data_IF_202038997992
#
_entry.id   IF_202038997992
#
_cell.length_a   1.000
_cell.length_b   1.000
_cell.length_c   1.000
_cell.angle_alpha   90.00
_cell.angle_beta   90.00
_cell.angle_gamma   90.00
#
_symmetry.space_group_name_H-M   'P 1'
#
loop_
_entity.id
_entity.type
_entity.pdbx_description
1 polymer ?
#
# COMPACT_ATOMS: atom_id res chain seq x y z
N UNK A 1 2.63 -31.04 64.28
CA UNK A 1 1.19 -30.22 63.91
C UNK A 1 2.31 -28.93 63.25
N UNK A 2 1.76 -29.08 61.92
CA UNK A 2 2.96 -28.44 60.82
C UNK A 2 1.59 -27.10 60.79
N UNK A 3 1.62 -26.19 61.34
CA UNK A 3 0.98 -25.14 60.52
C UNK A 3 0.99 -24.46 59.48
N UNK A 4 -0.09 -24.28 58.45
CA UNK A 4 -0.43 -24.09 57.32
C UNK A 4 -0.33 -22.25 57.56
N UNK A 5 0.77 -21.48 57.05
CA UNK A 5 1.22 -19.87 57.53
C UNK A 5 0.21 -19.59 56.15
N UNK A 6 -1.11 -19.13 56.14
CA UNK A 6 -1.96 -18.27 55.34
C UNK A 6 -0.79 -17.15 54.46
N UNK A 7 -0.24 -16.76 53.31
CA UNK A 7 0.39 -15.27 53.23
C UNK A 7 -0.41 -14.83 53.08
N UNK A 8 -0.41 -13.20 53.35
CA UNK A 8 -1.50 -12.02 53.94
C UNK A 8 -1.57 -12.09 52.77
N UNK A 9 -2.89 -11.43 52.14
CA UNK A 9 -3.62 -11.40 50.90
C UNK A 9 -2.79 -9.99 50.54
N UNK A 10 -2.74 -8.61 51.34
CA UNK A 10 -2.13 -7.60 51.04
C UNK A 10 -0.67 -7.83 50.39
N UNK A 11 0.26 -9.16 50.59
CA UNK A 11 1.64 -9.61 50.31
C UNK A 11 0.97 -10.08 48.87
N UNK A 12 0.35 -10.66 48.28
CA UNK A 12 -0.44 -11.27 47.11
C UNK A 12 -0.80 -9.94 45.62
N UNK A 13 -1.58 -9.40 46.76
CA UNK A 13 -1.98 -7.54 45.48
C UNK A 13 -1.06 -7.24 45.73
N UNK A 14 0.10 -6.83 46.55
CA UNK A 14 1.07 -5.96 45.82
C UNK A 14 2.25 -6.73 45.11
N UNK A 15 2.63 -7.70 45.11
CA UNK A 15 2.88 -8.48 44.05
C UNK A 15 2.77 -8.79 42.65
N UNK A 16 1.26 -8.78 42.82
CA UNK A 16 0.50 -8.57 41.42
C UNK A 16 0.31 -6.96 40.66
N UNK A 17 0.29 -6.28 41.40
CA UNK A 17 0.60 -5.01 41.33
C UNK A 17 1.74 -4.12 40.95
N UNK A 18 3.20 -4.70 41.56
CA UNK A 18 4.21 -5.02 40.85
C UNK A 18 4.26 -5.28 39.44
N UNK A 19 3.77 -6.54 39.45
CA UNK A 19 3.74 -7.13 38.04
C UNK A 19 2.86 -6.47 37.04
N UNK A 20 2.09 -6.09 37.42
CA UNK A 20 1.47 -5.19 36.33
C UNK A 20 1.94 -3.77 35.63
N UNK A 21 2.68 -3.08 36.50
CA UNK A 21 3.48 -1.87 36.76
C UNK A 21 4.58 -1.77 35.78
N UNK A 22 5.43 -3.39 35.89
CA UNK A 22 6.84 -3.73 35.28
C UNK A 22 6.42 -4.58 33.94
N UNK A 23 4.82 -5.07 33.81
CA UNK A 23 4.82 -5.54 32.49
C UNK A 23 4.39 -4.74 31.77
N UNK A 24 3.18 -3.92 31.74
CA UNK A 24 2.96 -2.66 31.22
C UNK A 24 3.24 -1.44 31.72
N UNK A 25 4.38 -1.08 30.21
CA UNK A 25 4.96 0.49 30.31
C UNK A 25 3.46 1.47 30.47
N UNK A 26 3.57 1.71 31.82
CA UNK A 26 2.54 3.15 31.74
C UNK A 26 3.52 4.67 31.28
N UNK A 27 2.93 5.15 30.17
CA UNK A 27 2.81 6.23 29.46
C UNK A 27 3.76 6.77 28.97
N UNK A 28 3.45 7.33 27.66
CA UNK A 28 3.67 8.67 26.48
C UNK A 28 4.42 7.79 25.49
N UNK A 29 5.11 7.03 25.58
CA UNK A 29 5.52 6.73 24.18
C UNK A 29 5.17 5.93 22.99
N UNK A 30 3.28 5.32 23.42
CA UNK A 30 2.67 5.31 22.62
C UNK A 30 1.51 5.75 21.70
N UNK A 31 1.77 7.28 21.59
CA UNK A 31 0.90 7.98 21.08
C UNK A 31 1.99 8.15 19.48
N UNK A 32 2.73 7.93 18.92
CA UNK A 32 3.52 7.92 17.99
C UNK A 32 4.07 6.69 17.48
N UNK A 33 3.74 5.51 17.94
CA UNK A 33 3.15 4.13 17.80
C UNK A 33 2.00 4.08 16.83
N UNK A 34 0.86 4.64 17.26
CA UNK A 34 -0.48 4.50 16.70
C UNK A 34 -0.63 5.05 15.50
N UNK A 35 0.26 5.86 14.52
CA UNK A 35 0.16 6.02 13.35
C UNK A 35 0.77 5.78 12.62
N UNK A 36 2.46 4.69 13.03
CA UNK A 36 3.03 3.61 12.14
C UNK A 36 2.08 2.65 11.61
N UNK A 37 2.58 2.77 9.97
CA UNK A 37 2.36 2.24 9.19
C UNK A 37 3.11 0.73 9.77
N UNK A 38 2.69 -0.24 10.14
CA UNK A 38 3.10 -1.71 10.12
C UNK A 38 3.18 -2.53 8.61
N UNK A 39 4.51 -3.30 8.83
CA UNK A 39 4.48 -4.28 7.85
C UNK A 39 3.52 -5.68 7.89
N UNK A 40 3.27 -6.73 6.81
CA UNK A 40 2.44 -7.58 6.83
C UNK A 40 2.94 -8.37 8.53
N UNK A 41 4.12 -7.90 8.81
CA UNK A 41 4.88 -8.91 10.05
C UNK A 41 4.25 -8.32 11.15
N UNK A 42 4.52 -7.05 11.07
CA UNK A 42 3.91 -5.97 12.29
C UNK A 42 5.13 -5.40 12.30
N UNK A 43 5.65 -4.87 11.95
CA UNK A 43 7.38 -4.27 11.74
C UNK A 43 6.77 -3.22 11.39
N UNK A 44 7.53 -1.58 12.13
CA UNK A 44 7.61 -0.63 11.17
C UNK A 44 8.09 -0.43 9.83
N UNK A 45 7.51 -0.08 8.73
CA UNK A 45 7.50 0.81 7.71
C UNK A 45 8.85 1.78 7.59
N UNK A 46 9.66 1.54 7.05
CA UNK A 46 11.22 2.48 6.88
C UNK A 46 10.66 3.24 5.13
N UNK A 47 11.39 4.07 4.94
CA UNK A 47 11.70 4.84 3.93
C UNK A 47 13.06 3.86 3.71
N UNK A 48 13.70 4.42 2.22
CA UNK A 48 15.20 4.06 1.83
C UNK A 48 14.99 2.41 1.94
N UNK A 49 13.74 1.41 2.30
CA UNK A 49 14.01 0.33 2.09
C UNK A 49 13.17 -0.15 1.05
N UNK A 50 13.29 -1.14 0.64
CA UNK A 50 12.44 -2.14 -0.68
C UNK A 50 11.78 -3.00 -0.03
N UNK A 51 10.80 -3.04 -0.78
CA UNK A 51 8.83 -3.50 -0.11
C UNK A 51 8.69 -4.11 -1.71
N UNK A 52 7.44 -5.13 -1.62
CA UNK A 52 6.47 -5.13 -1.98
C UNK A 52 5.27 -5.00 -1.75
N UNK A 53 4.65 -4.36 -2.66
CA UNK A 53 3.38 -3.38 -2.51
C UNK A 53 2.11 -4.35 -3.02
N UNK A 54 1.46 -4.97 -2.42
CA UNK A 54 0.45 -5.97 -2.28
C UNK A 54 -0.97 -5.30 -2.52
N UNK A 55 -1.57 -5.51 -3.83
CA UNK A 55 -3.19 -5.27 -3.56
C UNK A 55 -3.87 -6.06 -2.63
N UNK A 56 -4.93 -5.21 -1.44
CA UNK A 56 -5.24 -6.91 -0.96
C UNK A 56 -7.08 -7.57 -1.89
N UNK A 57 -7.02 -5.98 -2.84
CA UNK A 57 -8.12 -6.45 -3.56
C UNK A 57 -7.50 -7.36 -5.10
N UNK A 58 -7.95 -9.02 -4.40
CA UNK A 58 -7.17 -10.09 -5.09
C UNK A 58 -8.14 -10.65 -6.01
N UNK A 59 -7.96 -9.63 -7.49
CA UNK A 59 -8.98 -10.31 -8.54
C UNK A 59 -8.10 -11.47 -9.05
N UNK A 60 -8.03 -12.19 -8.54
CA UNK A 60 -7.29 -13.52 -9.01
C UNK A 60 -8.56 -14.61 -9.58
N UNK A 61 -8.18 -14.90 -11.25
CA UNK A 61 -9.06 -15.78 -11.91
C UNK A 61 -9.40 -17.20 -10.88
N UNK A 62 -11.19 -17.11 -10.93
CA UNK A 62 -11.36 -18.50 -10.38
C UNK A 62 -12.08 -17.86 -8.76
N UNK A 63 -11.91 -16.83 -8.33
CA UNK A 63 -12.04 -16.39 -6.83
C UNK A 63 -13.25 -15.59 -6.60
N UNK A 64 -14.29 -16.09 -6.09
CA UNK A 64 -15.83 -15.43 -5.71
C UNK A 64 -15.58 -13.80 -5.25
N UNK A 65 -16.56 -13.34 -5.97
CA UNK A 65 -16.42 -11.38 -5.41
C UNK A 65 -16.68 -11.22 -4.13
N UNK A 66 -17.07 -12.18 -2.72
CA UNK A 66 -16.86 -11.88 -1.53
C UNK A 66 -15.62 -12.18 -1.04
N UNK A 67 -14.78 -13.05 -1.85
CA UNK A 67 -13.82 -13.11 -1.32
C UNK A 67 -12.66 -12.66 -1.79
N UNK A 68 -12.95 -11.34 -2.59
CA UNK A 68 -12.13 -10.40 -2.81
C UNK A 68 -10.79 -9.44 -2.29
N UNK A 69 -11.20 -9.74 -0.88
CA UNK A 69 -10.63 -8.88 0.30
C UNK A 69 -9.41 -9.88 0.53
N UNK A 70 -8.51 -10.14 -0.18
CA UNK A 70 -7.45 -11.04 0.48
C UNK A 70 -7.12 -11.00 2.32
N UNK A 71 -6.72 -11.98 3.09
CA UNK A 71 -6.34 -12.23 4.16
C UNK A 71 -4.67 -11.21 4.28
N UNK A 72 -4.07 -10.94 5.43
CA UNK A 72 -3.15 -10.41 5.36
C UNK A 72 -1.56 -11.27 4.78
N UNK A 73 -0.89 -10.42 4.02
CA UNK A 73 0.04 -11.49 3.16
C UNK A 73 -0.13 -12.88 2.41
N UNK A 74 -1.88 -12.88 1.93
CA UNK A 74 -2.46 -14.23 1.20
C UNK A 74 -1.93 -13.58 -0.01
N UNK A 75 -2.09 -12.28 -1.02
CA UNK A 75 -1.88 -12.17 -2.23
C UNK A 75 -0.48 -12.23 -2.44
N UNK A 76 0.22 -12.95 -3.33
CA UNK A 76 1.45 -12.59 -3.65
C UNK A 76 1.74 -12.14 -4.47
N UNK A 77 0.83 -11.52 -5.38
CA UNK A 77 1.37 -10.25 -6.52
C UNK A 77 1.58 -9.47 -6.20
N UNK A 78 2.22 -8.23 -6.30
CA UNK A 78 2.91 -7.52 -6.12
C UNK A 78 2.59 -6.50 -7.45
N UNK A 79 3.50 -5.04 -7.24
CA UNK A 79 3.35 -4.20 -8.39
C UNK A 79 4.93 -4.77 -9.31
N UNK A 80 4.32 -4.27 -10.89
CA UNK A 80 5.24 -4.28 -11.74
C UNK A 80 5.29 -3.35 -12.84
N UNK A 81 5.66 -3.32 -13.73
CA UNK A 81 5.40 -2.23 -14.64
C UNK A 81 5.51 -2.82 -16.08
N UNK A 82 4.84 -2.05 -17.33
CA UNK A 82 5.09 -2.62 -18.60
C UNK A 82 5.34 -1.45 -19.32
N UNK A 83 6.21 -1.39 -20.03
CA UNK A 83 6.63 -0.45 -21.45
C UNK A 83 5.40 -0.03 -22.32
N UNK A 84 4.92 1.12 -22.54
CA UNK A 84 3.70 1.31 -23.38
C UNK A 84 4.02 2.58 -23.89
N UNK A 85 4.25 2.70 -25.79
CA UNK A 85 4.45 4.11 -26.30
C UNK A 85 5.63 5.22 -25.16
N UNK A 86 6.99 4.12 -25.11
CA UNK A 86 7.77 4.98 -24.03
C UNK A 86 7.81 5.38 -22.61
N UNK A 87 6.62 5.00 -22.19
CA UNK A 87 6.41 5.41 -20.64
C UNK A 87 6.32 3.74 -19.99
N UNK A 88 6.71 3.78 -18.41
CA UNK A 88 6.44 2.48 -18.24
C UNK A 88 5.19 2.35 -16.92
N UNK A 89 4.23 1.79 -17.56
CA UNK A 89 2.64 2.28 -16.82
C UNK A 89 3.09 0.66 -15.51
N UNK A 90 2.74 1.57 -14.51
CA UNK A 90 2.81 0.59 -13.19
C UNK A 90 1.13 -0.32 -13.74
N UNK A 91 1.47 -1.58 -13.14
CA UNK A 91 0.59 -2.67 -12.81
C UNK A 91 0.39 -4.21 -12.18
N UNK A 92 -0.21 -4.78 -11.81
CA UNK A 92 -0.31 -5.88 -11.42
C UNK A 92 -1.03 -7.05 -12.09
N UNK A 93 0.06 -8.22 -12.46
CA UNK A 93 -0.25 -9.19 -13.18
C UNK A 93 -1.17 -10.33 -12.52
N UNK A 94 -1.95 -11.07 -12.49
CA UNK A 94 -2.74 -11.89 -11.89
C UNK A 94 -2.66 -13.24 -12.12
N UNK A 95 -1.25 -13.77 -12.24
CA UNK A 95 -0.88 -15.00 -12.50
C UNK A 95 0.48 -14.69 -12.67
N UNK A 96 1.27 -15.80 -12.29
CA UNK A 96 2.63 -15.77 -11.70
C UNK A 96 3.81 -15.89 -13.19
N UNK A 97 2.98 -17.00 -13.80
CA UNK A 97 3.49 -16.83 -15.10
C UNK A 97 4.09 -15.51 -16.13
N UNK A 98 3.18 -14.61 -15.91
CA UNK A 98 3.47 -13.11 -16.30
C UNK A 98 4.72 -12.68 -15.97
N UNK A 99 5.56 -12.99 -14.78
CA UNK A 99 6.16 -11.86 -14.21
C UNK A 99 7.48 -13.05 -14.66
N UNK A 100 8.61 -11.75 -14.84
CA UNK A 100 10.03 -12.93 -15.29
C UNK A 100 10.32 -13.50 -14.11
N UNK A 101 11.76 -14.48 -14.07
CA UNK A 101 12.54 -14.49 -12.95
C UNK A 101 13.32 -13.68 -12.15
N UNK A 102 13.14 -12.72 -12.91
CA UNK A 102 13.86 -11.80 -11.78
C UNK A 102 12.99 -10.83 -11.30
N UNK A 103 11.87 -10.89 -11.34
CA UNK A 103 10.56 -10.12 -10.51
C UNK A 103 10.21 -11.44 -9.24
N UNK A 104 10.98 -12.37 -9.32
CA UNK A 104 10.56 -13.31 -7.67
C UNK A 104 10.94 -13.22 -6.55
N UNK A 105 11.13 -12.57 -5.75
CA UNK A 105 11.61 -12.21 -4.83
C UNK A 105 11.07 -12.88 -3.45
N UNK A 106 11.86 -13.48 -2.37
CA UNK A 106 11.33 -13.63 -0.85
C UNK A 106 11.46 -12.76 0.06
N UNK A 107 10.18 -12.76 0.91
CA UNK A 107 10.00 -12.02 2.09
C UNK A 107 10.95 -12.48 3.09
N UNK A 108 11.15 -11.87 3.93
CA UNK A 108 11.63 -11.66 5.27
C UNK A 108 11.59 -13.47 6.24
N UNK A 109 10.55 -14.15 5.78
CA UNK A 109 10.57 -15.42 6.15
C UNK A 109 10.31 -16.53 5.31
N UNK A 110 10.63 -16.30 3.99
CA UNK A 110 11.29 -17.08 3.05
C UNK A 110 9.94 -17.29 1.94
N UNK A 111 8.84 -16.40 2.07
CA UNK A 111 7.55 -16.94 1.48
C UNK A 111 7.65 -15.88 -0.16
N UNK A 112 7.32 -16.64 -1.45
CA UNK A 112 7.90 -16.03 -2.23
C UNK A 112 6.43 -15.42 -2.47
N UNK A 113 7.09 -13.99 -3.42
CA UNK A 113 6.10 -12.88 -4.04
C UNK A 113 6.90 -12.54 -4.85
N UNK A 114 5.65 -12.55 -6.14
CA UNK A 114 6.01 -11.54 -7.43
C UNK A 114 5.73 -9.93 -7.81
N UNK A 115 6.75 -9.88 -8.37
CA UNK A 115 6.31 -8.08 -8.92
C UNK A 115 7.87 -7.83 -8.89
N UNK A 116 7.56 -6.58 -8.96
CA UNK A 116 9.32 -5.67 -9.09
C UNK A 116 9.09 -4.91 -7.36
N UNK A 117 10.18 -4.68 -6.53
CA UNK A 117 9.70 -4.16 -5.40
C UNK A 117 9.84 -2.56 -5.54
N UNK A 118 9.41 -2.12 -4.75
CA UNK A 118 9.14 -0.22 -4.46
C UNK A 118 9.89 0.50 -3.46
N UNK A 119 10.44 1.36 -3.45
CA UNK A 119 11.20 2.24 -2.49
C UNK A 119 10.43 3.23 -1.89
N UNK A 120 9.66 3.31 -1.15
CA UNK A 120 8.95 4.66 -0.37
C UNK A 120 10.38 5.77 0.11
N UNK A 121 9.99 6.62 -0.50
CA UNK A 121 11.40 8.43 -0.03
C UNK A 121 10.62 8.92 0.36
N UNK A 122 11.47 9.81 1.31
CA UNK A 122 10.96 11.21 2.22
C UNK A 122 11.28 12.31 0.65
N UNK A 123 9.69 12.99 0.78
CA UNK A 123 10.16 14.10 -0.67
C UNK A 123 10.85 15.17 -0.34
N UNK A 124 11.86 15.29 -1.35
CA UNK A 124 12.90 16.62 -1.53
C UNK A 124 12.37 17.70 -0.65
N UNK A 125 12.89 17.99 0.33
CA UNK A 125 12.81 19.20 1.20
C UNK A 125 11.98 19.05 2.68
N UNK A 126 11.73 17.50 2.99
CA UNK A 126 11.01 17.48 4.14
C UNK A 126 12.00 16.39 5.22
N UNK A 127 12.14 16.94 6.56
CA UNK A 127 12.82 16.17 7.12
C UNK A 127 11.89 15.04 7.53
N UNK A 128 12.31 13.69 7.99
CA UNK A 128 11.98 12.72 8.28
C UNK A 128 12.66 11.81 9.51
N UNK A 129 11.93 10.88 10.08
CA UNK A 129 13.04 10.00 11.00
C UNK A 129 13.05 8.61 10.58
N UNK A 130 12.65 8.67 9.10
CA UNK A 130 12.74 7.18 8.45
C UNK A 130 11.16 6.44 8.67
N UNK A 131 10.20 6.75 9.17
CA UNK A 131 9.11 6.01 9.52
C UNK A 131 8.01 6.14 8.26
N UNK A 132 7.38 5.44 7.80
CA UNK A 132 6.07 5.83 7.16
C UNK A 132 4.97 5.94 7.94
N UNK A 133 4.17 7.05 8.12
CA UNK A 133 3.17 7.47 9.15
C UNK A 133 1.81 7.40 8.21
N UNK A 134 0.53 7.50 8.84
CA UNK A 134 -0.70 7.85 8.58
C UNK A 134 -0.07 9.47 8.11
N UNK A 135 -1.52 10.22 6.95
CA UNK A 135 -0.94 11.09 6.62
C UNK A 135 0.52 11.97 6.31
N UNK A 136 1.17 10.93 6.53
CA UNK A 136 2.98 11.92 5.88
C UNK A 136 2.80 11.45 4.16
N UNK A 137 3.71 12.54 3.55
CA UNK A 137 3.90 12.42 2.07
C UNK A 137 4.76 11.71 1.83
N UNK A 138 5.09 10.90 1.03
CA UNK A 138 5.91 9.42 0.72
C UNK A 138 6.15 9.84 -0.97
N UNK A 139 7.87 10.05 -1.72
CA UNK A 139 7.81 9.46 -2.59
C UNK A 139 7.65 8.06 -3.40
N UNK A 140 7.19 7.43 -4.02
CA UNK A 140 7.61 5.93 -4.64
C UNK A 140 8.13 5.96 -5.80
N UNK A 141 9.28 4.64 -5.67
CA UNK A 141 10.25 4.62 -6.61
C UNK A 141 10.10 3.13 -7.34
N UNK A 142 10.79 2.59 -8.45
CA UNK A 142 10.68 1.19 -8.45
C UNK A 142 12.32 1.28 -9.41
N UNK A 143 12.96 0.44 -9.37
CA UNK A 143 14.11 -0.07 -10.06
C UNK A 143 13.38 -0.72 -11.63
N UNK A 144 13.69 0.01 -13.05
CA UNK A 144 12.95 -0.85 -13.98
C UNK A 144 14.59 -1.32 -14.90
N UNK A 145 14.29 -2.15 -15.28
CA UNK A 145 15.03 -3.22 -15.91
C UNK A 145 16.06 -3.96 -15.26
N UNK A 146 15.78 -4.31 -13.68
CA UNK A 146 15.90 -5.27 -12.90
C UNK A 146 17.67 -4.98 -13.37
N UNK A 147 18.19 -6.38 -12.35
CA UNK A 147 19.44 -6.69 -12.96
C UNK A 147 19.84 -7.75 -14.07
N UNK A 148 18.68 -7.93 -14.61
CA UNK A 148 19.29 -8.81 -15.76
C UNK A 148 18.92 -8.43 -17.01
N UNK A 149 18.61 -6.98 -17.43
CA UNK A 149 18.56 -6.14 -18.26
C UNK A 149 19.84 -6.05 -18.65
N UNK A 150 20.18 -6.11 -19.85
CA UNK A 150 21.94 -6.21 -20.00
C UNK A 150 22.54 -4.87 -19.83
N UNK A 151 21.98 -3.31 -19.27
CA UNK A 151 22.90 -2.50 -19.26
C UNK A 151 22.28 -1.81 -17.64
N UNK A 152 21.86 -2.82 -16.66
CA UNK A 152 21.24 -2.60 -14.99
C UNK A 152 20.04 -1.56 -14.90
N UNK A 153 19.16 -1.74 -13.65
CA UNK A 153 18.35 -1.18 -13.54
C UNK A 153 18.56 0.09 -13.23
N UNK A 154 17.67 1.36 -13.77
CA UNK A 154 17.41 2.96 -13.75
C UNK A 154 15.94 3.27 -12.64
N UNK A 155 16.21 3.47 -11.37
CA UNK A 155 15.90 4.30 -10.41
C UNK A 155 14.38 5.20 -11.38
N UNK A 156 12.91 4.73 -11.03
CA UNK A 156 12.55 5.62 -11.92
C UNK A 156 10.97 5.53 -11.10
N UNK A 157 10.49 6.62 -10.94
CA UNK A 157 9.88 7.49 -9.56
C UNK A 157 8.36 7.58 -10.15
N UNK A 158 7.49 7.28 -9.47
CA UNK A 158 5.66 7.30 -10.03
C UNK A 158 5.51 9.02 -10.12
N UNK A 159 4.66 8.69 -11.33
CA UNK A 159 4.24 10.16 -11.72
C UNK A 159 2.32 9.80 -11.48
N UNK A 160 1.84 10.38 -10.63
CA UNK A 160 0.45 10.09 -10.61
C UNK A 160 -0.18 11.19 -10.74
N UNK A 161 -1.23 11.70 -11.74
CA UNK A 161 -2.15 12.66 -11.60
C UNK A 161 -3.41 12.51 -10.44
N UNK A 162 -3.97 13.65 -10.50
CA UNK A 162 -5.33 13.48 -9.68
C UNK A 162 -6.08 12.48 -9.99
N UNK A 163 -6.51 12.16 -11.76
CA UNK A 163 -6.76 11.57 -12.39
C UNK A 163 -6.18 10.63 -13.66
N UNK A 164 -6.80 9.18 -13.87
CA UNK A 164 -5.82 8.56 -14.64
C UNK A 164 -4.57 7.93 -15.13
N UNK A 165 -4.00 7.26 -15.76
CA UNK A 165 -3.17 6.49 -15.62
C UNK A 165 -1.85 6.79 -15.44
N UNK A 166 -1.02 5.84 -14.15
CA UNK A 166 -0.46 5.88 -13.13
C UNK A 166 1.43 5.29 -13.90
N UNK A 167 2.25 5.95 -14.11
CA UNK A 167 3.72 5.65 -14.35
C UNK A 167 4.75 5.68 -13.89
N UNK A 168 6.11 5.17 -14.74
CA UNK A 168 7.36 5.77 -13.56
C UNK A 168 8.07 6.02 -14.63
N UNK A 169 8.32 7.59 -14.23
CA UNK A 169 9.66 8.43 -14.92
C UNK A 169 10.80 8.62 -14.02
N UNK A 170 11.96 9.20 -14.97
CA UNK A 170 13.15 9.72 -13.84
C UNK A 170 12.91 11.16 -14.18
N UNK A 171 11.96 12.06 -15.09
CA UNK A 171 12.04 13.37 -15.36
C UNK A 171 11.26 13.58 -14.35
N UNK A 172 10.40 12.92 -13.32
CA UNK A 172 9.14 14.03 -12.56
C UNK A 172 8.84 12.83 -10.97
N UNK A 173 8.81 13.43 -10.07
CA UNK A 173 8.24 12.63 -8.71
C UNK A 173 6.99 12.86 -8.31
N UNK A 174 6.17 12.41 -8.40
CA UNK A 174 4.90 12.50 -7.34
C UNK A 174 4.85 12.86 -6.21
N UNK A 175 4.09 13.40 -4.98
CA UNK A 175 4.15 12.90 -3.44
C UNK A 175 2.76 12.20 -4.06
N UNK A 176 2.59 11.28 -2.96
CA UNK A 176 1.80 10.54 -2.66
C UNK A 176 1.15 10.51 -0.95
N UNK A 177 0.51 11.06 -0.51
CA UNK A 177 -0.37 10.66 0.81
C UNK A 177 -0.80 9.38 1.11
N UNK A 178 0.24 9.04 2.73
CA UNK A 178 0.37 7.92 2.76
C UNK A 178 -1.38 7.86 3.95
N UNK A 179 -2.53 7.05 3.88
CA UNK A 179 -3.78 7.09 4.49
C UNK A 179 -3.73 5.55 5.10
N UNK A 180 -3.51 5.57 6.19
CA UNK A 180 -3.81 4.34 6.81
C UNK A 180 -5.08 3.82 6.49
N UNK A 181 -5.65 2.53 6.72
CA UNK A 181 -7.14 2.06 6.50
C UNK A 181 -7.00 1.03 7.50
N UNK A 182 -5.98 0.37 8.39
CA UNK A 182 -5.76 -0.85 9.40
C UNK A 182 -4.09 -0.56 9.52
N UNK A 183 -3.35 -0.85 10.84
CA UNK A 183 -2.23 -0.62 10.87
C UNK A 183 -1.34 -1.57 10.10
N UNK A 184 -2.02 -2.63 8.98
CA UNK A 184 -1.39 -3.08 7.87
C UNK A 184 -1.87 -3.30 6.40
N UNK A 185 -2.61 -1.97 6.46
CA UNK A 185 -3.03 -1.64 5.01
C UNK A 185 -3.71 0.03 4.92
N UNK A 186 -2.84 0.07 4.01
CA UNK A 186 -2.85 1.76 3.57
C UNK A 186 -3.82 2.12 1.76
N UNK A 187 -3.76 2.82 1.62
CA UNK A 187 -4.15 4.00 0.56
C UNK A 187 -3.14 4.99 0.02
N UNK A 188 -2.60 5.34 -0.90
CA UNK A 188 -1.72 6.19 -0.85
C UNK A 188 -2.58 7.03 -2.33
N UNK A 189 -3.16 8.21 -1.48
CA UNK A 189 -3.85 9.53 -2.12
C UNK A 189 -3.24 10.15 -2.86
N UNK A 190 -2.67 9.97 -4.57
CA UNK A 190 -2.79 10.63 -5.46
C UNK A 190 -3.33 12.00 -5.40
N UNK A 191 -3.95 12.69 -5.39
CA UNK A 191 -4.88 14.56 -4.76
C UNK A 191 -5.85 13.74 -4.88
N UNK A 192 -6.90 14.95 -5.93
CA UNK A 192 -8.15 15.24 -5.41
C UNK A 192 -8.92 15.65 -7.26
N UNK A 193 -10.05 14.45 -6.93
CA UNK A 193 -10.58 14.96 -8.40
C UNK A 193 -11.92 15.09 -8.34
N UNK A 194 -13.00 15.11 -9.68
CA UNK A 194 -13.87 15.41 -9.64
C UNK A 194 -15.09 14.50 -10.00
N UNK A 195 -15.96 13.78 -9.74
CA UNK A 195 -17.05 12.77 -10.02
C UNK A 195 -18.23 13.46 -10.80
N UNK A 196 -18.54 13.83 -12.04
CA UNK A 196 -18.81 14.92 -12.66
C UNK A 196 -20.33 13.83 -13.00
N UNK A 197 -21.39 14.10 -12.82
CA UNK A 197 -22.77 14.07 -13.16
C UNK A 197 -23.93 14.37 -13.85
N UNK A 198 -24.37 14.51 -14.78
CA UNK A 198 -25.55 15.23 -15.12
C UNK A 198 -26.93 14.92 -14.21
N UNK A 199 -27.83 16.00 -14.61
CA UNK A 199 -29.01 15.88 -13.70
C UNK A 199 -29.89 14.70 -13.64
N UNK A 200 -29.51 13.66 -14.21
CA UNK A 200 -30.25 12.33 -14.55
C UNK A 200 -29.20 11.13 -13.77
N UNK A 201 -27.87 12.19 -13.20
CA UNK A 201 -26.90 11.54 -12.23
C UNK A 201 -25.92 9.86 -13.08
N UNK A 202 -26.05 10.64 -14.62
CA UNK A 202 -24.87 9.93 -15.29
C UNK A 202 -23.79 10.33 -15.18
N UNK A 203 -22.53 9.74 -15.70
CA UNK A 203 -21.44 10.27 -15.79
C UNK A 203 -21.41 11.52 -17.33
N UNK A 204 -20.50 12.44 -17.00
CA UNK A 204 -21.08 13.28 -17.92
C UNK A 204 -19.45 14.61 -17.46
N UNK A 205 -19.38 15.13 -18.54
CA UNK A 205 -18.23 16.19 -18.87
C UNK A 205 -18.51 17.57 -17.79
N UNK A 206 -17.84 18.61 -17.40
CA UNK A 206 -17.39 19.65 -16.83
C UNK A 206 -18.95 20.70 -17.21
N UNK A 207 -19.10 20.97 -18.53
CA UNK A 207 -20.56 21.90 -19.47
C UNK A 207 -21.26 21.11 -18.84
N UNK A 208 -22.05 20.15 -18.50
CA UNK A 208 -23.30 18.95 -18.48
C UNK A 208 -23.48 18.64 -17.21
N UNK A 209 -22.42 19.27 -16.46
CA UNK A 209 -22.81 18.60 -15.12
C UNK A 209 -23.39 19.44 -13.97
N UNK A 210 -24.46 18.61 -13.81
CA UNK A 210 -25.14 19.02 -12.48
C UNK A 210 -24.68 19.24 -11.23
N UNK A 211 -24.55 20.49 -10.48
CA UNK A 211 -24.31 20.57 -8.80
C UNK A 211 -24.35 19.59 -7.99
N UNK A 212 -25.80 19.45 -8.08
CA UNK A 212 -26.42 18.63 -7.27
C UNK A 212 -26.14 16.85 -7.49
N UNK A 213 -25.79 16.41 -8.39
CA UNK A 213 -25.50 15.09 -8.70
C UNK A 213 -24.13 15.01 -9.24
N UNK A 214 -22.94 16.23 -9.03
CA UNK A 214 -21.91 15.97 -8.92
C UNK A 214 -20.73 15.85 -7.16
N UNK A 215 -19.71 15.21 -7.57
CA UNK A 215 -19.14 15.29 -6.14
C UNK A 215 -17.46 15.92 -6.24
N UNK A 216 -17.38 16.90 -5.80
CA UNK A 216 -15.86 17.93 -5.69
C UNK A 216 -15.07 17.72 -5.04
N UNK A 217 -13.70 17.76 -5.43
CA UNK A 217 -12.86 17.37 -4.10
C UNK A 217 -12.70 16.10 -3.64
N UNK A 218 -12.90 15.30 -4.62
CA UNK A 218 -12.63 13.57 -4.21
C UNK A 218 -11.57 13.03 -3.49
N UNK A 219 -11.32 12.60 -2.69
CA UNK A 219 -9.65 12.11 -3.28
C UNK A 219 -9.82 11.10 -3.85
N UNK A 220 -8.51 11.00 -4.67
CA UNK A 220 -8.00 10.09 -5.35
C UNK A 220 -6.74 9.05 -4.67
N UNK A 221 -6.88 8.18 -5.35
CA UNK A 221 -5.93 6.93 -4.46
C UNK A 221 -5.25 5.98 -5.61
N UNK A 222 -4.09 5.92 -5.24
CA UNK A 222 -3.69 5.15 -6.41
C UNK A 222 -4.03 3.43 -6.09
N UNK A 223 -4.79 3.15 -7.20
CA UNK A 223 -5.38 1.81 -7.26
C UNK A 223 -4.98 1.32 -8.57
N UNK A 224 -5.07 -0.68 -8.75
CA UNK A 224 -4.74 -1.42 -10.08
C UNK A 224 -6.55 -1.41 -10.00
N UNK A 225 -6.62 -1.97 -11.62
CA UNK A 225 -8.16 -2.19 -12.02
C UNK A 225 -7.39 -2.98 -13.17
N UNK A 226 -8.85 -3.45 -13.51
CA UNK A 226 -8.92 -4.05 -14.78
C UNK A 226 -9.48 -3.15 -16.09
N UNK A 227 -8.82 -2.86 -17.13
CA UNK A 227 -9.19 -1.86 -17.96
C UNK A 227 -10.31 -2.47 -18.35
N UNK A 228 -11.65 -1.94 -18.49
CA UNK A 228 -12.97 -2.49 -18.64
C UNK A 228 -13.46 -2.56 -20.32
N UNK A 229 -12.40 -1.95 -20.68
CA UNK A 229 -12.56 -2.32 -22.67
C UNK A 229 -12.63 -3.30 -23.29
N UNK A 230 -13.52 -3.71 -24.42
CA UNK A 230 -13.74 -4.91 -25.08
C UNK A 230 -12.34 -4.46 -25.69
N UNK A 231 -11.76 -6.31 -25.39
CA UNK A 231 -10.40 -7.00 -25.72
C UNK A 231 -9.45 -6.21 -25.09
N UNK A 232 -9.55 -5.83 -23.64
CA UNK A 232 -8.57 -5.65 -23.05
C UNK A 232 -7.75 -7.04 -22.35
N UNK A 233 -6.55 -7.10 -22.01
CA UNK A 233 -5.77 -8.04 -21.57
C UNK A 233 -6.36 -8.23 -19.96
N UNK A 234 -7.29 -9.03 -19.84
CA UNK A 234 -7.62 -9.56 -18.83
C UNK A 234 -6.65 -10.37 -17.22
N UNK A 235 -5.59 -10.72 -17.91
CA UNK A 235 -4.34 -11.18 -17.25
C UNK A 235 -3.59 -10.22 -16.10
N UNK A 236 -3.77 -8.81 -16.47
CA UNK A 236 -3.24 -7.84 -15.37
C UNK A 236 -4.38 -6.82 -15.17
N UNK A 237 -3.84 -5.89 -14.12
CA UNK A 237 -4.70 -4.54 -13.82
C UNK A 237 -3.57 -3.69 -13.74
N UNK A 238 -3.80 -2.18 -14.34
CA UNK A 238 -3.36 -1.04 -14.43
C UNK A 238 -3.44 -0.54 -13.65
N UNK A 239 -2.45 0.62 -13.24
CA UNK A 239 -2.64 1.31 -12.11
C UNK A 239 -3.00 2.66 -12.58
N UNK A 240 -4.28 3.19 -11.70
CA UNK A 240 -5.08 4.49 -11.87
C UNK A 240 -4.82 5.45 -10.91
N UNK A 241 -4.92 6.54 -10.95
CA UNK A 241 -5.60 7.70 -9.78
C UNK A 241 -7.30 7.36 -9.62
N UNK A 242 -7.75 6.86 -9.00
CA UNK A 242 -9.53 6.69 -8.80
C UNK A 242 -9.97 7.35 -7.41
N UNK A 243 -11.31 7.83 -6.88
CA UNK A 243 -11.65 7.39 -6.08
C UNK A 243 -11.66 6.59 -5.13
N UNK A 244 -11.17 6.78 -3.66
CA UNK A 244 -10.94 5.46 -2.84
C UNK A 244 -11.54 3.85 -3.07
N UNK A 245 -11.04 2.95 -3.21
CA UNK A 245 -11.37 1.29 -3.60
C UNK A 245 -11.93 0.71 -1.91
N UNK A 246 -12.58 -0.41 -2.22
CA UNK A 246 -12.92 -1.29 -1.35
C UNK A 246 -11.86 -2.06 -0.31
N UNK A 247 -10.58 -1.98 -0.84
CA UNK A 247 -9.11 -2.07 -0.31
C UNK A 247 -8.38 -1.65 -0.57
N UNK A 248 -6.94 -1.33 0.11
CA UNK A 248 -5.46 -0.99 0.32
C UNK A 248 -4.99 -2.43 0.02
N UNK A 249 -3.61 -1.28 -0.01
CA UNK A 249 -2.30 -1.84 0.02
C UNK A 249 -1.85 -2.72 1.27
N UNK A 250 -1.18 -3.62 1.33
CA UNK A 250 0.22 -4.02 2.24
C UNK A 250 1.56 -4.09 1.91
N UNK A 251 2.55 -3.78 2.88
CA UNK A 251 3.91 -3.84 2.43
C UNK A 251 4.47 -5.17 2.82
N UNK A 252 5.44 -5.71 1.98
CA UNK A 252 6.24 -7.19 2.59
C UNK A 252 7.34 -6.54 2.48
N UNK A 253 8.22 -6.86 3.81
CA UNK A 253 9.48 -6.66 3.70
C UNK A 253 9.97 -7.78 3.11
N UNK A 254 11.61 -7.61 2.27
CA UNK A 254 12.24 -7.93 1.19
C UNK A 254 13.17 -8.82 2.01
N UNK A 255 13.69 -9.96 1.50
CA UNK A 255 15.31 -10.11 2.70
C UNK A 255 16.31 -9.54 1.26
#
# INVERSE_FOLDING_TARGET
MFMKRKLPILTLLALIFSLIVTVFPTNTAFADEEDRILDIYGDPVTTNKDYMLVNKYWDVVGVHPSERIAAVGQNKFGLSYEKYAGWHYAIQYRQASYYGSAEMHKDTKGNQYYGTPINFETPDGLNSDGYVRHNTPVTMSMWIGGPNADAGGTKKYINAKDAGWIYFSDQSKSKLIVQKRNSKEIDLATGTTEILRDKFGRPCDWYSADPKNSYYGVTSTFQVQIAQYLGSDHQKMWAISAPKSVAGYELVPLQ
#
